data_IF_789259204864
#
_entry.id   IF_789259204864
#
_cell.length_a   1.000
_cell.length_b   1.000
_cell.length_c   1.000
_cell.angle_alpha   90.00
_cell.angle_beta   90.00
_cell.angle_gamma   90.00
#
_symmetry.space_group_name_H-M   'P 1'
#
loop_
_entity.id
_entity.type
_entity.pdbx_description
1 polymer ?
#
# COMPACT_ATOMS: atom_id res chain seq x y z
N UNK A 1 -19.67 26.38 -13.76
CA UNK A 1 -19.40 24.67 -14.21
C UNK A 1 -18.22 24.41 -13.23
N UNK A 2 -18.38 23.97 -11.77
CA UNK A 2 -18.02 23.16 -11.05
C UNK A 2 -17.02 22.17 -11.81
N UNK A 3 -15.89 22.24 -11.97
CA UNK A 3 -15.09 20.88 -12.50
C UNK A 3 -15.24 20.04 -10.87
N UNK A 4 -15.92 18.87 -11.21
CA UNK A 4 -15.56 17.94 -9.95
C UNK A 4 -14.39 17.53 -10.22
N UNK A 5 -12.94 17.70 -10.01
CA UNK A 5 -11.77 17.18 -9.58
C UNK A 5 -11.94 16.26 -8.60
N UNK A 6 -12.28 15.08 -9.15
CA UNK A 6 -11.98 13.77 -7.96
C UNK A 6 -10.71 13.81 -7.75
N UNK A 7 -10.13 13.71 -6.48
CA UNK A 7 -9.10 13.28 -6.29
C UNK A 7 -7.75 11.83 -6.90
N UNK A 8 -8.66 11.70 -7.56
CA UNK A 8 -8.33 10.40 -8.43
C UNK A 8 -7.31 11.09 -9.69
N UNK A 9 -8.09 12.35 -10.68
CA UNK A 9 -6.66 13.35 -11.56
C UNK A 9 -5.84 14.13 -10.49
N UNK A 10 -5.37 14.10 -9.23
CA UNK A 10 -4.71 14.61 -8.77
C UNK A 10 -3.24 13.97 -8.50
N UNK A 11 -2.63 14.24 -9.49
CA UNK A 11 -0.84 13.39 -9.73
C UNK A 11 -0.67 13.04 -8.28
N UNK A 12 -0.58 13.96 -7.35
CA UNK A 12 0.22 13.35 -5.76
C UNK A 12 -0.70 12.50 -5.64
N UNK A 13 -2.18 12.59 -5.31
CA UNK A 13 -3.01 11.09 -5.34
C UNK A 13 -2.34 10.03 -6.02
N UNK A 14 -2.24 10.18 -7.30
CA UNK A 14 -1.90 8.46 -8.17
C UNK A 14 -0.03 8.59 -7.62
N UNK A 15 0.39 8.96 -7.14
CA UNK A 15 2.05 8.96 -6.51
C UNK A 15 2.04 8.41 -5.56
N UNK A 16 1.36 8.85 -4.50
CA UNK A 16 0.90 8.06 -3.37
C UNK A 16 0.05 7.19 -3.61
N UNK A 17 -0.89 6.28 -4.48
CA UNK A 17 -1.26 5.35 -4.70
C UNK A 17 -0.62 4.42 -4.93
N UNK A 18 0.18 4.61 -6.52
CA UNK A 18 1.61 4.04 -6.44
C UNK A 18 1.75 3.46 -5.56
N UNK A 19 2.73 4.13 -4.51
CA UNK A 19 3.77 3.85 -3.62
C UNK A 19 2.84 2.84 -3.01
N UNK A 20 1.66 3.34 -2.61
CA UNK A 20 1.02 2.18 -1.61
C UNK A 20 0.80 1.13 -2.40
N UNK A 21 0.73 1.01 -3.17
CA UNK A 21 0.22 -0.20 -4.40
C UNK A 21 2.19 -1.15 -4.21
N UNK A 22 2.82 -0.70 -4.33
CA UNK A 22 4.28 -1.34 -4.30
C UNK A 22 4.18 -1.96 -2.95
N UNK A 23 4.38 -0.74 -1.59
CA UNK A 23 4.41 -1.97 -0.71
C UNK A 23 3.37 -2.92 -0.08
N UNK A 24 2.50 -3.06 -0.52
CA UNK A 24 1.18 -3.71 -0.71
C UNK A 24 2.12 -5.36 -1.24
N UNK A 25 2.53 -5.42 -2.41
CA UNK A 25 2.88 -6.03 -3.08
C UNK A 25 4.38 -6.88 -2.47
N UNK A 26 5.04 -6.04 -1.73
CA UNK A 26 5.93 -6.53 -1.23
C UNK A 26 5.44 -6.74 0.20
N UNK A 27 4.91 -6.29 0.53
CA UNK A 27 4.16 -7.10 2.09
C UNK A 27 3.78 -8.54 2.14
N UNK A 28 3.19 -8.44 0.51
CA UNK A 28 2.29 -9.88 0.16
C UNK A 28 3.31 -11.21 -0.18
N UNK A 29 4.16 -10.20 -1.31
CA UNK A 29 5.38 -11.26 -1.45
C UNK A 29 5.68 -11.98 -0.08
N UNK A 30 6.65 -11.49 0.85
CA UNK A 30 6.99 -11.73 2.20
C UNK A 30 5.75 -12.62 2.85
N UNK A 31 4.38 -12.26 3.03
CA UNK A 31 3.83 -13.23 3.05
C UNK A 31 3.44 -14.48 2.89
N UNK A 32 3.70 -14.74 1.42
CA UNK A 32 3.47 -15.50 0.62
C UNK A 32 4.90 -16.74 0.95
N UNK A 33 6.18 -16.15 1.02
CA UNK A 33 7.21 -17.00 1.83
C UNK A 33 7.21 -17.58 3.29
N UNK A 34 5.88 -16.72 3.73
CA UNK A 34 5.83 -17.63 4.75
C UNK A 34 5.02 -18.51 4.99
N UNK A 35 4.08 -18.65 3.58
CA UNK A 35 2.72 -19.80 3.41
C UNK A 35 3.67 -21.20 2.95
N UNK A 36 4.98 -21.10 2.16
CA UNK A 36 5.72 -21.37 1.77
C UNK A 36 6.47 -22.50 2.98
N UNK A 37 6.35 -21.95 4.09
CA UNK A 37 7.07 -22.98 5.33
C UNK A 37 8.29 -21.96 5.82
N UNK A 38 8.86 -21.22 5.38
CA UNK A 38 10.09 -20.68 6.01
C UNK A 38 9.81 -20.28 6.93
N UNK A 39 10.72 -19.95 7.76
CA UNK A 39 10.51 -19.18 8.75
C UNK A 39 11.10 -17.74 8.50
N UNK A 40 10.40 -16.21 8.99
CA UNK A 40 10.49 -15.35 8.30
C UNK A 40 11.61 -15.13 9.48
N UNK A 41 12.88 -14.79 8.74
CA UNK A 41 14.52 -13.98 9.46
C UNK A 41 13.75 -13.27 10.37
N UNK A 42 14.68 -12.93 10.58
CA UNK A 42 14.88 -11.57 11.83
C UNK A 42 15.04 -10.20 11.13
N UNK A 43 16.00 -10.30 10.14
CA UNK A 43 16.01 -9.50 8.62
C UNK A 43 14.67 -8.99 8.07
N UNK A 44 13.88 -10.35 7.46
CA UNK A 44 12.40 -10.28 6.77
C UNK A 44 11.31 -9.16 8.10
N UNK A 45 11.62 -9.95 9.26
CA UNK A 45 10.37 -9.10 10.15
C UNK A 45 10.66 -7.75 10.51
N UNK A 46 12.23 -6.89 10.51
CA UNK A 46 11.96 -5.53 10.09
C UNK A 46 11.90 -5.12 9.30
N UNK A 47 12.04 -5.77 8.10
CA UNK A 47 11.38 -5.72 7.05
C UNK A 47 9.53 -5.10 6.11
N UNK A 48 9.48 -6.29 7.50
CA UNK A 48 7.85 -6.58 7.06
C UNK A 48 7.61 -5.33 7.53
N UNK A 49 7.66 -4.88 9.19
CA UNK A 49 7.42 -3.85 10.36
C UNK A 49 7.75 -2.73 9.23
N UNK A 50 8.78 -2.33 8.95
CA UNK A 50 8.69 -1.35 7.72
C UNK A 50 8.15 -0.82 7.04
N UNK A 51 7.90 -1.77 6.29
CA UNK A 51 6.67 -1.79 5.08
C UNK A 51 5.52 -1.60 5.74
N UNK A 52 4.85 -2.02 7.16
CA UNK A 52 3.71 -1.66 7.27
C UNK A 52 3.86 -0.13 8.14
N UNK A 53 4.66 0.30 8.20
CA UNK A 53 4.75 1.41 9.05
C UNK A 53 4.55 2.60 7.57
N UNK A 54 5.40 2.33 6.28
CA UNK A 54 5.88 2.90 5.33
C UNK A 54 3.53 2.93 4.60
N UNK A 55 3.27 1.98 4.93
CA UNK A 55 1.90 1.59 4.25
C UNK A 55 1.00 2.69 5.01
N UNK A 56 0.84 2.18 6.37
CA UNK A 56 0.34 3.52 7.03
C UNK A 56 0.45 4.87 6.99
N UNK A 57 1.19 5.23 6.78
CA UNK A 57 2.18 6.88 6.28
C UNK A 57 1.42 7.30 4.93
N UNK A 58 1.91 6.30 3.98
CA UNK A 58 1.22 6.56 2.93
C UNK A 58 -0.32 6.48 2.46
N UNK A 59 -0.88 5.54 3.38
CA UNK A 59 -2.36 5.19 3.33
C UNK A 59 -2.69 7.02 4.19
N UNK A 60 -2.50 6.92 5.51
CA UNK A 60 -2.50 8.73 6.14
C UNK A 60 -2.28 9.54 5.01
N UNK A 61 -1.61 9.91 4.55
CA UNK A 61 -1.25 10.80 3.18
C UNK A 61 -2.31 10.84 2.50
N UNK A 62 -2.78 9.88 1.38
CA UNK A 62 -3.69 9.82 1.08
C UNK A 62 -5.09 10.28 1.57
N UNK A 63 -5.05 10.05 2.93
CA UNK A 63 -6.36 10.03 3.66
C UNK A 63 -6.46 11.49 3.56
N UNK A 64 -5.68 12.79 3.76
CA UNK A 64 -5.33 14.19 4.01
C UNK A 64 -6.16 14.75 2.22
N UNK A 65 -5.87 13.95 1.28
CA UNK A 65 -6.64 14.17 0.09
C UNK A 65 -8.05 13.53 0.03
N UNK A 66 -7.95 12.34 0.06
CA UNK A 66 -9.54 11.59 -0.02
C UNK A 66 -9.53 10.98 1.37
N UNK A 67 -10.46 11.60 2.19
CA UNK A 67 -10.45 10.58 3.15
C UNK A 67 -11.83 9.80 3.18
N UNK A 68 -12.47 9.29 2.35
CA UNK A 68 -13.41 7.92 1.70
C UNK A 68 -12.65 6.93 1.23
N UNK A 69 -10.81 7.28 1.14
CA UNK A 69 -9.99 6.33 0.56
C UNK A 69 -10.44 5.18 1.22
N UNK A 70 -9.71 3.97 0.33
CA UNK A 70 -10.54 2.55 1.45
C UNK A 70 -8.62 1.72 0.83
N UNK A 71 -8.00 1.17 1.24
CA UNK A 71 -7.10 0.64 0.78
C UNK A 71 -7.39 -0.09 -0.04
N UNK A 72 -7.23 -0.91 -1.63
CA UNK A 72 -7.63 -1.56 -2.57
C UNK A 72 -7.96 -2.69 -2.20
N UNK A 73 -9.00 -4.12 -2.35
CA UNK A 73 -7.98 -5.29 -2.30
C UNK A 73 -7.12 -5.68 -3.21
N UNK A 74 -6.04 -6.24 -3.20
CA UNK A 74 -4.73 -6.36 -3.90
C UNK A 74 -5.78 -7.58 -4.55
N UNK A 75 -6.15 -7.26 -5.79
CA UNK A 75 -6.09 -8.39 -7.12
C UNK A 75 -4.80 -8.90 -7.70
N UNK A 76 -4.52 -10.03 -6.76
CA UNK A 76 -3.84 -11.06 -7.46
C UNK A 76 -4.59 -11.73 -8.80
N UNK A 77 -3.84 -11.64 -9.80
CA UNK A 77 -4.49 -12.46 -10.93
C UNK A 77 -4.22 -13.78 -10.53
N UNK A 78 -4.84 -14.50 -10.25
CA UNK A 78 -5.17 -16.07 -9.85
C UNK A 78 -4.29 -16.53 -10.91
#
# INVERSE_FOLDING_TARGET
MSPDESPQDDPRFAELEARLHALLREKYHEHWRQKDGKPLDEAAARRLQEIQTRLREAFDEIRLIDRKYKIPPLKMHE
#
